data_IF_940249570244
#
_entry.id   IF_940249570244
#
_cell.length_a   1.000
_cell.length_b   1.000
_cell.length_c   1.000
_cell.angle_alpha   90.00
_cell.angle_beta   90.00
_cell.angle_gamma   90.00
#
_symmetry.space_group_name_H-M   'P 1'
#
loop_
_entity.id
_entity.type
_entity.pdbx_description
1 polymer ?
#
# COMPACT_ATOMS: atom_id res chain seq x y z
N UNK A 1 48.32 5.72 17.12
CA UNK A 1 47.69 6.70 17.42
C UNK A 1 46.21 7.04 16.45
N UNK A 2 44.92 7.31 17.51
CA UNK A 2 43.86 6.91 16.71
C UNK A 2 43.54 8.15 16.12
N UNK A 3 43.45 8.82 15.27
CA UNK A 3 43.39 9.76 14.24
C UNK A 3 41.91 9.94 14.56
N UNK A 4 40.73 9.40 14.57
CA UNK A 4 39.54 9.69 14.93
C UNK A 4 39.38 10.28 16.36
N UNK A 5 39.76 9.67 17.89
CA UNK A 5 39.59 10.13 19.09
C UNK A 5 39.59 12.08 18.58
N UNK A 6 40.19 12.24 17.68
CA UNK A 6 40.83 14.39 17.52
C UNK A 6 39.71 14.65 16.66
N UNK A 7 38.51 14.29 16.19
CA UNK A 7 38.00 14.90 15.82
C UNK A 7 36.36 15.65 16.43
N UNK A 8 36.46 16.82 16.26
CA UNK A 8 35.19 18.08 16.64
C UNK A 8 33.75 17.25 17.05
N UNK A 9 33.63 17.31 17.59
CA UNK A 9 32.15 16.59 18.69
C UNK A 9 31.12 16.50 17.63
N UNK A 10 30.92 18.02 16.88
CA UNK A 10 29.94 18.18 16.28
C UNK A 10 29.91 17.11 14.97
N UNK A 11 31.36 16.64 14.57
CA UNK A 11 31.82 15.96 13.64
C UNK A 11 30.88 14.07 13.83
N UNK A 12 31.98 14.08 15.04
CA UNK A 12 31.50 12.63 15.70
C UNK A 12 29.73 12.15 15.77
N UNK A 13 29.04 13.78 16.05
CA UNK A 13 27.86 13.30 15.89
C UNK A 13 27.23 13.19 14.51
N UNK A 14 27.93 13.98 14.04
CA UNK A 14 27.26 14.23 12.58
C UNK A 14 27.87 12.39 11.68
N UNK A 15 28.73 12.08 11.98
CA UNK A 15 29.23 10.88 11.31
C UNK A 15 27.97 9.57 12.16
N UNK A 16 27.78 9.48 13.68
CA UNK A 16 27.20 8.80 14.16
C UNK A 16 25.10 8.82 13.90
N UNK A 17 24.86 9.74 12.83
CA UNK A 17 23.49 10.37 12.21
C UNK A 17 23.83 9.25 11.13
N UNK A 18 24.64 9.04 10.67
CA UNK A 18 24.74 8.18 8.93
C UNK A 18 24.82 6.51 9.75
N UNK A 19 25.06 6.19 11.24
CA UNK A 19 24.83 4.86 11.34
C UNK A 19 23.52 4.39 12.35
N UNK A 20 23.12 3.26 11.99
CA UNK A 20 21.72 2.76 13.01
C UNK A 20 22.20 3.04 13.92
N UNK A 21 21.35 2.97 14.89
CA UNK A 21 21.01 3.15 16.71
C UNK A 21 22.07 1.93 17.14
N UNK A 22 21.62 0.70 16.87
CA UNK A 22 22.56 -0.67 17.34
C UNK A 22 24.14 -0.29 17.06
N UNK A 23 24.63 0.70 16.00
CA UNK A 23 25.87 0.98 15.33
C UNK A 23 26.71 1.91 16.24
N UNK A 24 25.47 3.37 16.58
CA UNK A 24 25.95 3.82 17.28
C UNK A 24 26.47 3.04 19.00
N UNK A 25 25.47 2.74 19.35
CA UNK A 25 25.65 1.74 20.70
C UNK A 25 26.90 1.16 20.49
N UNK A 26 26.99 0.55 20.23
CA UNK A 26 28.75 -0.37 19.93
C UNK A 26 29.87 0.94 20.10
N UNK A 27 29.65 2.12 19.15
CA UNK A 27 30.52 3.07 19.52
C UNK A 27 30.70 3.47 21.04
N UNK A 28 29.61 3.14 21.93
CA UNK A 28 30.44 4.33 22.83
C UNK A 28 30.95 3.12 24.03
N UNK A 29 31.44 2.05 23.47
CA UNK A 29 32.53 1.37 24.53
C UNK A 29 33.88 1.65 24.18
N UNK A 30 34.03 2.50 22.98
CA UNK A 30 35.13 3.33 22.62
C UNK A 30 36.32 4.46 23.82
N UNK A 31 35.11 5.14 23.90
CA UNK A 31 35.42 5.65 25.04
C UNK A 31 34.27 6.91 25.80
N UNK A 32 34.64 7.50 26.90
CA UNK A 32 33.53 8.18 27.63
C UNK A 32 32.59 9.61 26.83
N UNK A 33 33.67 9.86 26.26
CA UNK A 33 33.39 10.85 25.26
C UNK A 33 32.34 10.34 23.84
N UNK A 34 32.25 9.46 23.53
CA UNK A 34 31.68 8.63 22.31
C UNK A 34 30.42 8.11 23.32
N UNK A 35 30.22 7.80 24.34
CA UNK A 35 29.27 7.31 25.44
C UNK A 35 28.60 8.52 25.73
N UNK A 36 28.64 9.96 25.37
CA UNK A 36 28.11 11.22 25.87
C UNK A 36 27.41 12.07 24.73
N UNK A 37 28.74 11.56 23.50
CA UNK A 37 27.91 12.20 22.14
C UNK A 37 26.60 11.50 21.80
N UNK A 38 26.02 10.33 21.95
CA UNK A 38 25.50 9.25 21.07
C UNK A 38 24.04 9.98 21.81
N UNK A 39 24.18 10.44 22.77
CA UNK A 39 22.35 10.89 22.93
C UNK A 39 22.22 12.13 22.65
N UNK A 40 23.06 13.09 21.40
CA UNK A 40 22.80 14.25 20.81
C UNK A 40 22.02 13.13 19.46
N UNK A 41 22.20 12.65 19.21
CA UNK A 41 22.10 11.59 18.01
C UNK A 41 20.33 11.62 18.06
N UNK A 42 19.68 12.39 17.07
CA UNK A 42 18.47 12.96 16.96
C UNK A 42 17.30 11.87 16.41
N UNK A 43 18.12 10.35 16.03
CA UNK A 43 17.26 9.57 15.47
C UNK A 43 17.51 8.19 16.39
N UNK A 44 16.70 7.74 17.04
CA UNK A 44 16.95 6.20 17.81
C UNK A 44 15.92 5.66 17.47
N UNK A 45 16.64 3.97 16.97
CA UNK A 45 15.77 2.69 16.82
C UNK A 45 16.22 1.93 17.91
N UNK A 46 14.75 1.22 18.40
CA UNK A 46 15.20 0.30 19.46
C UNK A 46 14.15 -0.72 19.03
N UNK A 47 15.16 -1.80 18.52
CA UNK A 47 14.27 -2.98 17.99
C UNK A 47 14.34 -4.12 18.72
N UNK A 48 13.44 -4.58 19.88
CA UNK A 48 14.03 -5.70 20.98
C UNK A 48 14.18 -6.94 20.42
N UNK A 49 13.36 -7.64 18.80
CA UNK A 49 13.08 -8.54 18.55
C UNK A 49 14.94 -8.66 17.97
N UNK A 50 15.58 -7.44 17.14
CA UNK A 50 16.80 -7.42 16.75
C UNK A 50 17.80 -7.13 17.62
N UNK A 51 17.77 -6.54 18.52
CA UNK A 51 18.64 -6.63 19.05
C UNK A 51 19.56 -7.27 20.65
N UNK A 52 18.14 -8.11 20.81
CA UNK A 52 18.48 -8.80 21.87
C UNK A 52 18.31 -10.43 21.67
N UNK A 53 17.86 -10.61 20.20
CA UNK A 53 17.78 -12.24 19.63
C UNK A 53 19.23 -12.47 18.65
N UNK A 54 20.24 -13.46 18.87
CA UNK A 54 20.63 -14.29 17.65
C UNK A 54 19.27 -14.47 16.81
N UNK A 55 19.41 -15.30 15.81
CA UNK A 55 18.99 -16.11 14.82
C UNK A 55 17.50 -16.88 15.57
N UNK A 56 16.42 -16.98 15.19
CA UNK A 56 15.60 -17.37 15.62
C UNK A 56 15.54 -18.63 16.54
N UNK A 57 16.29 -18.98 17.01
CA UNK A 57 16.93 -20.62 17.67
C UNK A 57 16.67 -20.17 19.39
N UNK A 58 16.92 -19.26 20.12
CA UNK A 58 16.64 -18.91 21.33
C UNK A 58 15.47 -18.12 21.62
N UNK A 59 14.62 -18.75 22.45
CA UNK A 59 13.76 -18.07 22.89
C UNK A 59 14.53 -17.11 24.29
N UNK A 60 14.33 -16.05 24.03
CA UNK A 60 14.61 -14.52 25.28
C UNK A 60 14.23 -15.02 26.22
N UNK A 61 14.73 -15.16 27.53
CA UNK A 61 14.29 -15.38 29.08
C UNK A 61 13.69 -14.15 29.27
N UNK A 62 12.80 -13.73 30.52
CA UNK A 62 12.00 -12.43 31.45
C UNK A 62 13.22 -11.21 31.31
N UNK A 63 14.33 -11.69 32.03
CA UNK A 63 15.59 -11.03 32.52
C UNK A 63 16.09 -10.48 31.02
N UNK A 64 16.09 -10.55 29.64
CA UNK A 64 16.68 -9.99 28.76
C UNK A 64 15.59 -9.00 28.31
N UNK A 65 14.06 -8.86 28.43
CA UNK A 65 13.40 -7.45 28.02
C UNK A 65 13.94 -6.60 29.08
N UNK A 66 14.39 -7.17 30.18
CA UNK A 66 14.03 -5.62 31.29
C UNK A 66 15.44 -4.78 31.20
N UNK A 67 16.40 -5.78 30.77
CA UNK A 67 17.87 -5.27 30.23
C UNK A 67 17.57 -3.91 29.08
N UNK A 68 16.70 -4.29 28.21
CA UNK A 68 15.97 -3.95 27.27
C UNK A 68 15.25 -2.75 27.65
N UNK A 69 14.22 -2.73 28.22
CA UNK A 69 13.11 -1.81 29.08
C UNK A 69 14.09 -0.37 29.67
N UNK A 70 15.33 -0.93 30.67
CA UNK A 70 16.46 -0.28 31.46
C UNK A 70 16.88 0.61 30.24
N UNK A 71 17.41 -0.20 29.22
CA UNK A 71 18.37 0.58 28.48
C UNK A 71 17.39 2.14 27.46
N UNK A 72 16.17 1.49 27.16
CA UNK A 72 14.98 2.78 26.25
C UNK A 72 14.96 3.46 27.77
N UNK A 73 14.63 3.09 28.95
CA UNK A 73 14.64 4.62 29.51
C UNK A 73 15.59 5.27 29.97
N UNK A 74 16.62 4.72 30.47
CA UNK A 74 18.22 5.41 30.64
C UNK A 74 18.35 6.38 29.05
N UNK A 75 17.83 5.89 27.90
CA UNK A 75 18.36 6.64 26.69
C UNK A 75 17.22 8.07 26.40
N UNK A 76 16.44 7.71 26.57
CA UNK A 76 15.31 8.65 26.49
C UNK A 76 15.52 9.53 27.85
N UNK A 77 16.01 9.28 28.93
CA UNK A 77 15.79 10.51 29.89
C UNK A 77 17.15 10.97 30.30
N UNK A 78 18.15 10.72 29.43
CA UNK A 78 19.54 11.22 29.62
C UNK A 78 19.50 12.32 28.68
N UNK A 79 18.49 12.48 27.48
CA UNK A 79 18.45 13.29 26.50
C UNK A 79 18.14 14.52 27.68
N UNK A 80 19.25 15.53 27.88
CA UNK A 80 19.52 17.07 28.60
C UNK A 80 18.22 18.04 27.70
N UNK A 81 16.83 17.72 27.28
CA UNK A 81 16.22 18.72 26.25
C UNK A 81 16.47 18.93 25.02
N UNK A 82 17.67 17.63 24.65
CA UNK A 82 17.91 17.76 23.02
C UNK A 82 16.97 17.27 22.34
N UNK A 83 16.71 17.64 21.05
CA UNK A 83 15.59 17.69 19.91
C UNK A 83 15.79 16.17 19.57
N UNK A 84 14.46 15.15 19.67
CA UNK A 84 14.42 13.65 19.01
C UNK A 84 13.66 13.80 18.02
N UNK A 85 14.19 14.05 16.98
CA UNK A 85 13.52 13.76 15.17
C UNK A 85 12.49 12.76 15.16
N UNK A 86 13.35 11.09 15.04
CA UNK A 86 12.38 9.86 14.82
C UNK A 86 12.82 9.39 16.11
N UNK A 87 11.93 8.60 16.67
CA UNK A 87 11.61 7.10 17.40
C UNK A 87 11.37 5.96 16.20
N UNK A 88 12.18 5.24 16.55
CA UNK A 88 11.67 3.53 16.16
C UNK A 88 11.46 3.16 17.09
N UNK A 89 10.44 2.40 17.50
CA UNK A 89 10.24 1.37 18.57
C UNK A 89 9.59 -0.04 18.07
N UNK A 90 9.99 -1.10 17.76
CA UNK A 90 9.16 -2.17 18.17
C UNK A 90 9.72 -3.15 19.31
N UNK A 91 8.23 -3.03 19.98
CA UNK A 91 8.23 -4.16 21.33
C UNK A 91 7.64 -5.57 20.92
N UNK A 92 8.12 -6.57 21.79
CA UNK A 92 7.67 -7.78 22.40
C UNK A 92 6.71 -7.96 23.02
N UNK A 93 6.09 -8.94 23.98
CA UNK A 93 5.20 -9.24 24.64
C UNK A 93 5.39 -8.93 25.78
N UNK A 94 6.57 -8.54 26.07
CA UNK A 94 6.68 -8.22 28.18
C UNK A 94 6.10 -6.98 28.40
N UNK A 95 5.97 -5.99 27.51
CA UNK A 95 6.51 -4.26 27.81
C UNK A 95 5.28 -4.11 28.88
N UNK A 96 5.27 -3.14 29.72
CA UNK A 96 4.08 -2.72 30.55
C UNK A 96 3.46 -1.18 29.61
N UNK A 97 2.41 -1.07 29.84
CA UNK A 97 1.14 -0.09 29.53
C UNK A 97 2.31 1.62 29.84
N UNK A 98 2.37 1.31 30.96
CA UNK A 98 3.00 2.93 31.41
C UNK A 98 4.39 3.00 30.94
N UNK A 99 5.23 2.39 31.06
CA UNK A 99 6.62 2.40 30.19
C UNK A 99 6.59 2.86 29.01
N UNK A 100 5.65 2.64 28.14
CA UNK A 100 5.58 2.69 26.59
C UNK A 100 5.03 4.33 26.55
N UNK A 101 4.34 4.59 27.11
CA UNK A 101 3.24 6.10 27.34
C UNK A 101 4.39 6.89 28.13
N UNK A 102 5.59 6.68 29.42
CA UNK A 102 6.31 7.72 29.44
C UNK A 102 7.29 7.78 28.29
N UNK A 103 7.66 6.77 27.94
CA UNK A 103 8.90 7.28 26.69
C UNK A 103 8.49 8.06 25.72
N UNK A 104 6.94 7.61 25.36
CA UNK A 104 6.70 8.43 24.40
C UNK A 104 5.72 10.05 24.62
N UNK A 105 5.72 10.31 25.96
CA UNK A 105 5.19 11.51 26.16
C UNK A 105 6.85 11.98 26.41
N UNK A 106 7.79 11.33 26.76
CA UNK A 106 9.40 12.27 26.65
C UNK A 106 9.57 12.29 25.45
N UNK A 107 9.52 11.43 24.60
CA UNK A 107 9.94 12.04 23.34
C UNK A 107 9.29 12.59 22.48
N UNK A 108 7.71 12.99 22.80
CA UNK A 108 6.92 13.96 22.14
C UNK A 108 7.22 15.56 22.75
N UNK A 109 7.97 15.46 24.20
CA UNK A 109 8.53 16.52 24.78
C UNK A 109 9.69 17.02 24.19
N UNK A 110 10.50 16.19 23.32
CA UNK A 110 11.57 16.50 22.79
C UNK A 110 11.47 16.85 21.61
N UNK A 111 9.93 17.04 20.48
CA UNK A 111 10.09 17.47 19.55
C UNK A 111 9.92 16.35 18.51
N UNK A 112 9.00 15.15 18.73
CA UNK A 112 9.45 14.36 17.75
C UNK A 112 8.62 14.69 16.72
N UNK A 113 9.14 14.28 15.47
CA UNK A 113 8.72 14.25 14.27
C UNK A 113 8.21 12.84 13.44
N UNK A 114 8.92 12.68 13.53
CA UNK A 114 8.90 11.05 13.29
C UNK A 114 8.53 9.79 13.90
N UNK A 115 7.38 9.13 14.13
CA UNK A 115 7.28 7.97 15.15
C UNK A 115 6.90 6.14 14.32
N UNK A 116 7.42 5.35 14.70
CA UNK A 116 6.88 4.16 13.91
C UNK A 116 6.99 3.08 15.66
N UNK A 117 6.03 2.66 15.76
CA UNK A 117 5.77 1.48 16.57
C UNK A 117 4.94 0.76 16.20
N UNK A 118 5.93 -0.48 16.36
CA UNK A 118 5.54 -1.86 15.90
C UNK A 118 5.32 -2.62 17.44
N UNK A 119 3.87 -3.47 17.37
CA UNK A 119 4.03 -4.25 18.46
C UNK A 119 3.92 -5.54 17.91
N UNK A 120 4.55 -6.88 18.61
CA UNK A 120 4.70 -7.85 18.01
C UNK A 120 4.10 -9.11 18.71
N UNK A 121 2.94 -8.32 20.07
CA UNK A 121 2.49 -9.18 21.13
C UNK A 121 1.18 -10.32 20.37
N UNK A 122 0.96 -11.33 20.31
CA UNK A 122 -0.31 -11.85 20.77
C UNK A 122 -1.44 -11.66 20.96
N UNK A 123 -1.45 -10.22 21.53
CA UNK A 123 -2.37 -9.47 22.22
C UNK A 123 -2.40 -7.53 21.53
N UNK A 124 -3.41 -6.96 22.14
CA UNK A 124 -3.81 -5.85 21.32
C UNK A 124 -2.63 -4.71 22.13
N UNK A 125 -2.20 -3.69 21.27
CA UNK A 125 -0.83 -2.91 22.09
C UNK A 125 -1.59 -1.84 22.50
N UNK A 126 -0.91 -1.65 23.10
CA UNK A 126 -1.42 -0.29 24.42
C UNK A 126 -2.11 0.96 23.59
N UNK A 127 -2.81 1.61 23.56
CA UNK A 127 -3.03 3.33 23.06
C UNK A 127 -1.99 3.91 23.25
N UNK A 128 -1.81 5.38 22.70
CA UNK A 128 -0.92 6.41 23.05
C UNK A 128 -1.59 7.52 23.22
N UNK A 129 -1.75 8.38 24.70
CA UNK A 129 -2.45 9.13 24.31
C UNK A 129 -1.52 10.52 24.35
N UNK A 130 -0.29 10.75 24.84
CA UNK A 130 0.53 12.05 24.63
C UNK A 130 0.80 12.01 23.11
N UNK A 131 0.75 10.99 22.06
CA UNK A 131 0.66 11.36 20.49
C UNK A 131 -0.16 11.96 20.14
N UNK A 132 -1.55 11.86 20.74
CA UNK A 132 -2.46 12.56 19.87
C UNK A 132 -3.03 14.28 19.99
N UNK A 133 -1.91 14.45 20.93
CA UNK A 133 -1.91 15.91 21.23
C UNK A 133 -0.53 16.48 20.36
N UNK A 134 0.66 15.82 19.86
CA UNK A 134 1.79 16.34 19.26
C UNK A 134 2.18 17.26 17.95
N UNK A 135 2.00 18.28 18.62
CA UNK A 135 1.76 19.38 16.82
C UNK A 135 3.04 19.25 16.41
N UNK A 136 4.36 18.61 16.85
CA UNK A 136 5.38 18.38 15.59
C UNK A 136 5.17 17.31 14.92
N UNK A 137 4.55 16.04 15.69
CA UNK A 137 4.14 14.93 14.33
C UNK A 137 4.19 15.01 12.94
N UNK A 138 4.71 14.95 12.21
CA UNK A 138 4.97 14.59 10.29
C UNK A 138 4.65 13.15 10.25
N UNK A 139 5.34 12.15 10.80
CA UNK A 139 4.92 10.95 10.31
C UNK A 139 4.45 9.73 11.76
N UNK A 140 3.58 9.50 11.57
CA UNK A 140 2.92 8.73 12.27
C UNK A 140 3.10 6.96 11.84
N UNK A 141 3.38 6.09 12.22
CA UNK A 141 3.29 4.75 11.44
C UNK A 141 2.79 3.82 12.53
N UNK A 142 1.86 3.08 12.93
CA UNK A 142 1.68 2.05 13.78
C UNK A 142 1.42 1.34 13.38
N UNK A 143 1.64 0.22 14.43
CA UNK A 143 1.48 -1.10 13.79
C UNK A 143 0.93 -2.37 14.57
N UNK A 144 -0.15 -3.00 14.66
CA UNK A 144 -0.49 -3.69 16.27
C UNK A 144 -1.21 -3.38 17.44
N UNK A 145 -0.96 -2.54 16.99
CA UNK A 145 -1.75 -1.23 18.13
C UNK A 145 -3.26 -1.00 18.48
N UNK A 146 -3.55 -0.46 19.36
CA UNK A 146 -4.92 0.32 20.07
C UNK A 146 -5.04 1.60 19.13
N UNK A 147 -6.02 1.91 18.33
CA UNK A 147 -6.62 2.98 18.14
C UNK A 147 -7.64 3.38 18.68
N UNK A 148 -7.42 4.28 20.19
CA UNK A 148 -8.76 4.83 20.97
C UNK A 148 -8.14 6.55 20.81
N UNK A 149 -9.24 6.91 20.45
CA UNK A 149 -9.05 8.53 20.08
C UNK A 149 -9.43 9.46 21.06
N UNK A 150 -8.71 9.87 21.79
CA UNK A 150 -9.76 11.00 22.82
C UNK A 150 -10.08 11.97 22.30
N UNK A 151 -10.65 12.65 23.17
CA UNK A 151 -11.66 14.39 22.83
C UNK A 151 -10.86 14.99 22.30
N UNK A 152 -9.82 15.15 22.58
CA UNK A 152 -8.86 16.50 22.12
C UNK A 152 -7.69 16.02 21.40
N UNK A 153 -7.82 16.22 20.58
CA UNK A 153 -6.75 15.76 19.20
C UNK A 153 -5.92 16.89 18.47
N UNK A 154 -4.58 17.15 18.20
CA UNK A 154 -4.35 18.34 17.69
C UNK A 154 -2.71 17.56 17.12
N UNK A 155 -3.14 17.03 15.61
CA UNK A 155 -2.10 16.34 15.04
C UNK A 155 -1.97 17.73 13.56
N UNK A 156 -1.50 18.91 13.65
CA UNK A 156 -1.56 19.82 13.05
C UNK A 156 -0.06 19.57 11.63
N UNK A 157 0.75 19.32 12.24
CA UNK A 157 1.57 18.97 11.39
C UNK A 157 1.92 17.82 10.26
N UNK A 158 0.92 16.63 10.69
CA UNK A 158 0.97 15.08 10.13
C UNK A 158 0.56 14.78 9.26
N UNK A 159 1.77 14.57 8.10
CA UNK A 159 1.35 14.44 6.53
C UNK A 159 1.37 13.05 6.43
N UNK A 160 1.96 12.18 7.32
CA UNK A 160 1.73 10.92 6.88
C UNK A 160 1.26 9.92 8.14
N UNK A 161 0.23 9.39 7.62
CA UNK A 161 -0.60 8.59 8.87
C UNK A 161 -0.22 7.08 8.16
N UNK A 162 0.06 6.07 9.23
CA UNK A 162 0.01 4.72 8.61
C UNK A 162 -0.62 3.88 9.67
N UNK A 163 -1.60 3.16 9.33
CA UNK A 163 -1.97 2.48 10.50
C UNK A 163 -2.47 0.89 10.48
N UNK A 164 -1.65 -0.24 10.67
CA UNK A 164 -1.74 -1.24 10.13
C UNK A 164 -1.75 -2.41 11.26
N UNK A 165 -2.63 -3.08 11.05
CA UNK A 165 -3.59 -4.34 11.81
C UNK A 165 -4.02 -3.62 13.26
N UNK A 166 -4.73 -2.71 13.04
CA UNK A 166 -4.96 -1.95 14.48
C UNK A 166 -6.18 -2.58 14.54
N UNK A 167 -6.24 -2.37 16.34
CA UNK A 167 -7.74 -2.76 16.97
C UNK A 167 -8.55 -1.48 17.00
N UNK A 168 -9.55 -1.40 16.92
CA UNK A 168 -10.51 -0.34 17.26
C UNK A 168 -10.73 -0.48 18.31
N UNK A 169 -11.09 0.88 19.41
CA UNK A 169 -12.32 0.38 20.60
C UNK A 169 -13.35 1.18 20.17
N UNK A 170 -13.23 1.80 19.64
CA UNK A 170 -14.40 2.61 18.72
C UNK A 170 -14.63 2.19 17.54
N UNK A 171 -15.44 1.97 16.36
CA UNK A 171 -15.41 1.97 14.88
C UNK A 171 -15.36 3.29 14.45
N UNK A 172 -15.81 4.34 15.24
CA UNK A 172 -15.76 5.65 15.02
C UNK A 172 -14.39 6.29 15.06
N UNK A 173 -13.39 5.49 15.50
CA UNK A 173 -11.70 6.25 15.84
C UNK A 173 -11.55 7.00 14.54
N UNK A 174 -11.05 6.49 13.71
CA UNK A 174 -11.03 6.66 12.21
C UNK A 174 -11.57 8.69 12.16
N UNK A 175 -13.31 8.37 12.37
CA UNK A 175 -13.63 10.15 11.96
C UNK A 175 -13.87 10.89 12.51
N UNK A 176 -13.14 10.76 13.99
CA UNK A 176 -12.67 11.25 14.89
C UNK A 176 -10.98 12.09 14.89
N UNK A 177 -10.28 10.88 14.10
CA UNK A 177 -8.63 11.36 14.07
C UNK A 177 -8.48 12.73 12.79
N UNK A 178 -9.22 11.66 11.79
CA UNK A 178 -8.81 12.66 10.32
C UNK A 178 -9.26 13.64 10.37
N UNK A 179 -10.07 14.92 10.80
CA UNK A 179 -10.22 15.99 10.97
C UNK A 179 -9.42 16.74 11.54
N UNK A 180 -9.19 16.45 12.54
CA UNK A 180 -8.01 16.79 13.45
C UNK A 180 -6.37 16.65 12.81
N UNK A 181 -6.48 16.29 11.52
CA UNK A 181 -4.95 16.02 10.58
C UNK A 181 -4.94 17.13 9.38
N UNK A 182 -5.14 18.81 9.44
CA UNK A 182 -5.29 19.51 8.67
C UNK A 182 -4.38 18.96 6.72
N UNK A 183 -3.32 18.56 7.43
CA UNK A 183 -2.19 18.87 6.03
C UNK A 183 -1.95 17.20 6.08
N UNK A 184 -2.20 16.26 6.37
CA UNK A 184 -2.08 14.80 6.16
C UNK A 184 -2.65 14.43 4.23
N UNK A 185 -1.09 13.83 3.71
CA UNK A 185 -1.24 14.17 2.30
C UNK A 185 -1.27 12.38 2.15
N UNK A 186 -0.47 11.37 3.39
CA UNK A 186 -0.47 10.05 3.28
C UNK A 186 -1.38 9.49 4.17
N UNK A 187 -2.14 8.58 3.35
CA UNK A 187 -2.80 7.55 4.51
C UNK A 187 -2.54 6.08 4.06
N UNK A 188 -2.36 5.45 4.72
CA UNK A 188 -1.93 3.98 4.81
C UNK A 188 -3.19 3.26 5.55
N UNK A 189 -4.02 2.78 5.46
CA UNK A 189 -5.03 1.54 6.17
C UNK A 189 -4.70 0.28 6.08
N UNK A 190 -4.22 -0.59 6.62
CA UNK A 190 -3.65 -1.75 5.95
C UNK A 190 -4.19 -2.79 7.12
N UNK A 191 -5.18 -4.05 6.93
CA UNK A 191 -5.40 -4.28 7.59
C UNK A 191 -5.02 -6.19 7.40
N UNK A 192 -4.78 -6.71 8.20
CA UNK A 192 -3.89 -8.23 7.94
C UNK A 192 -4.84 -9.28 8.77
N UNK A 193 -5.75 -8.89 10.00
CA UNK A 193 -6.16 -9.91 10.78
C UNK A 193 -7.56 -9.50 10.88
N UNK A 194 -8.32 -10.97 10.65
CA UNK A 194 -9.70 -11.09 11.16
C UNK A 194 -9.90 -9.41 11.86
N UNK A 195 -11.59 -8.76 11.81
CA UNK A 195 -12.22 -7.94 12.58
C UNK A 195 -13.50 -8.25 12.77
N UNK A 196 -13.55 -8.63 14.07
CA UNK A 196 -15.11 -9.41 14.54
C UNK A 196 -16.08 -8.80 13.97
N UNK A 197 -16.21 -7.09 13.78
CA UNK A 197 -16.90 -5.63 13.37
C UNK A 197 -16.84 -5.19 12.35
N UNK A 198 -17.58 -4.53 11.52
CA UNK A 198 -17.75 -3.89 10.28
C UNK A 198 -16.93 -2.59 10.73
N UNK A 199 -15.85 -2.27 9.81
CA UNK A 199 -15.51 -0.52 10.05
C UNK A 199 -15.70 0.14 9.00
N UNK A 200 -16.85 1.37 9.21
CA UNK A 200 -16.92 2.10 8.26
C UNK A 200 -15.95 3.39 8.00
N UNK A 201 -15.25 3.23 6.63
CA UNK A 201 -14.02 4.01 6.06
C UNK A 201 -14.87 5.52 5.76
N UNK A 202 -15.04 6.76 6.44
CA UNK A 202 -15.48 7.45 6.22
C UNK A 202 -14.15 8.41 5.93
N UNK A 203 -13.65 8.53 4.49
CA UNK A 203 -12.71 9.46 4.20
C UNK A 203 -12.75 10.68 3.84
N UNK A 204 -12.78 12.10 4.71
CA UNK A 204 -12.96 13.19 4.21
C UNK A 204 -11.52 14.13 4.62
N UNK A 205 -10.35 14.17 3.52
CA UNK A 205 -9.21 14.83 4.00
C UNK A 205 -9.25 15.48 2.79
N UNK A 206 -9.05 16.95 2.53
CA UNK A 206 -8.70 17.76 1.66
C UNK A 206 -7.57 17.59 1.28
N UNK A 207 -6.90 17.68 1.74
CA UNK A 207 -5.00 17.94 1.78
C UNK A 207 -4.56 16.34 1.42
N UNK A 208 -5.36 15.08 1.29
CA UNK A 208 -5.01 13.88 0.84
C UNK A 208 -4.61 13.77 -0.82
N UNK A 209 -3.39 13.23 -0.60
CA UNK A 209 -2.36 13.36 -2.07
C UNK A 209 -2.73 11.26 -2.81
N UNK A 210 -2.21 10.53 -1.39
CA UNK A 210 -2.09 9.09 -1.43
C UNK A 210 -2.64 8.08 -0.68
N UNK A 211 -3.81 7.54 -1.03
CA UNK A 211 -4.35 6.90 -0.14
C UNK A 211 -4.42 5.00 -0.53
N UNK A 212 -3.83 4.33 0.76
CA UNK A 212 -3.74 2.80 0.20
C UNK A 212 -4.88 1.87 1.32
N UNK A 213 -6.11 1.14 0.81
CA UNK A 213 -7.04 0.72 1.86
C UNK A 213 -6.59 -0.93 1.41
N UNK A 214 -6.31 -1.77 2.36
CA UNK A 214 -5.89 -2.86 2.47
C UNK A 214 -6.60 -3.51 3.25
N UNK A 215 -7.69 -4.36 2.94
CA UNK A 215 -8.38 -5.09 4.04
C UNK A 215 -8.52 -6.28 3.60
N UNK A 216 -9.13 -7.35 4.83
CA UNK A 216 -8.24 -9.04 5.10
C UNK A 216 -8.82 -9.59 4.29
N UNK A 217 -8.62 -11.10 4.08
CA UNK A 217 -8.94 -11.92 3.06
C UNK A 217 -10.41 -12.34 3.63
N UNK A 218 -11.33 -11.95 4.78
CA UNK A 218 -12.23 -12.35 5.89
C UNK A 218 -12.64 -11.61 5.98
N UNK A 219 -14.02 -10.80 6.00
CA UNK A 219 -14.57 -10.05 6.83
C UNK A 219 -15.94 -10.82 6.80
N UNK A 220 -16.60 -10.71 8.19
CA UNK A 220 -18.21 -11.67 7.86
C UNK A 220 -19.03 -10.21 7.70
N UNK A 221 -18.75 -9.35 7.55
CA UNK A 221 -19.53 -8.05 7.65
C UNK A 221 -19.41 -7.01 6.44
N UNK A 222 -20.26 -6.29 5.92
CA UNK A 222 -19.81 -5.52 4.81
C UNK A 222 -19.67 -4.25 5.61
N UNK A 223 -18.27 -3.35 5.07
CA UNK A 223 -17.43 -2.42 5.34
C UNK A 223 -18.09 -1.10 4.54
N UNK A 224 -18.77 -0.23 4.57
CA UNK A 224 -19.34 1.22 3.62
C UNK A 224 -17.79 2.17 3.78
N UNK A 225 -17.76 2.46 2.53
CA UNK A 225 -16.12 3.50 1.88
C UNK A 225 -16.77 4.79 1.46
N UNK A 226 -16.53 5.71 1.91
CA UNK A 226 -16.79 7.31 1.48
C UNK A 226 -15.57 7.89 1.16
N UNK A 227 -15.27 8.22 0.42
CA UNK A 227 -13.72 9.28 -0.14
C UNK A 227 -14.32 10.13 -0.62
N UNK A 228 -13.77 11.24 0.07
CA UNK A 228 -14.26 12.83 -0.57
C UNK A 228 -12.83 13.02 -0.04
N UNK A 229 -11.93 13.23 -1.55
CA UNK A 229 -10.38 13.82 -0.93
C UNK A 229 -10.28 14.50 -2.38
N UNK A 230 -10.42 15.55 -2.95
CA UNK A 230 -10.37 16.38 -3.74
C UNK A 230 -8.45 16.76 -4.78
N UNK A 231 -8.02 16.51 -3.91
CA UNK A 231 -6.61 16.31 -4.06
C UNK A 231 -6.01 14.69 -4.53
N UNK A 232 -6.62 13.90 -4.36
CA UNK A 232 -6.10 12.30 -4.23
C UNK A 232 -5.49 12.47 -6.01
N UNK A 233 -4.50 12.17 -6.09
CA UNK A 233 -3.57 11.50 -7.13
C UNK A 233 -3.24 10.00 -7.20
N UNK A 234 -3.12 9.19 -6.15
CA UNK A 234 -3.29 7.68 -5.91
C UNK A 234 -4.34 7.31 -5.13
N UNK A 235 -4.81 6.66 -5.54
CA UNK A 235 -5.78 5.87 -4.87
C UNK A 235 -5.24 4.02 -4.93
N UNK A 236 -5.12 3.37 -3.92
CA UNK A 236 -4.79 1.58 -3.88
C UNK A 236 -5.93 0.97 -2.83
N UNK A 237 -6.74 0.47 -3.97
CA UNK A 237 -7.54 -0.58 -2.63
C UNK A 237 -7.36 -1.98 -3.10
N UNK A 238 -7.42 -2.42 -2.33
CA UNK A 238 -6.89 -4.14 -1.94
C UNK A 238 -7.85 -4.69 -0.97
N UNK A 239 -8.85 -5.82 -1.95
CA UNK A 239 -9.54 -6.18 -0.44
C UNK A 239 -10.23 -7.59 -1.74
N UNK A 240 -10.00 -8.41 -1.04
CA UNK A 240 -10.01 -9.88 -1.43
C UNK A 240 -10.89 -10.76 -1.03
N UNK A 241 -12.07 -10.22 -0.16
CA UNK A 241 -13.03 -10.80 0.67
C UNK A 241 -14.82 -10.39 0.31
N UNK A 242 -14.62 -9.35 -0.71
CA UNK A 242 -16.16 -9.24 -0.96
C UNK A 242 -16.44 -8.17 -0.13
N UNK A 243 -15.88 -7.39 0.90
CA UNK A 243 -16.64 -7.27 2.03
C UNK A 243 -16.99 -5.62 2.35
N UNK A 244 -16.56 -4.38 1.28
CA UNK A 244 -16.37 -3.21 1.17
C UNK A 244 -17.48 -2.90 -0.17
N UNK A 245 -18.22 -1.78 0.46
CA UNK A 245 -19.34 -1.75 -0.50
C UNK A 245 -18.91 0.69 -0.46
N UNK A 246 -19.20 0.89 -1.15
CA UNK A 246 -18.76 2.53 -1.68
C UNK A 246 -20.61 2.72 -1.84
N UNK A 247 -20.47 4.67 -0.94
CA UNK A 247 -21.68 4.50 -0.58
C UNK A 247 -21.98 5.41 -1.78
N UNK A 248 -20.97 6.56 -2.37
CA UNK A 248 -21.32 7.92 -2.68
C UNK A 248 -20.38 7.99 -4.15
N UNK A 249 -20.41 8.77 -5.09
CA UNK A 249 -19.46 9.11 -5.95
C UNK A 249 -18.44 9.73 -5.76
N UNK A 250 -16.92 9.31 -5.73
CA UNK A 250 -15.40 9.54 -5.18
C UNK A 250 -15.25 11.56 -6.27
N UNK A 251 -15.55 12.68 -5.54
CA UNK A 251 -14.87 13.66 -5.64
C UNK A 251 -13.74 13.58 -5.65
N UNK A 252 -12.78 13.25 -7.14
CA UNK A 252 -11.47 13.11 -7.42
C UNK A 252 -10.68 13.85 -8.58
N UNK A 253 -9.54 14.66 -7.97
CA UNK A 253 -8.58 15.36 -9.10
C UNK A 253 -8.27 14.41 -10.09
N UNK A 254 -7.94 15.72 -11.45
CA UNK A 254 -7.87 15.07 -12.82
C UNK A 254 -6.97 14.22 -13.12
N UNK A 255 -5.98 14.13 -12.48
CA UNK A 255 -4.58 12.98 -12.27
C UNK A 255 -4.68 12.25 -11.47
N UNK A 256 -5.86 11.18 -11.08
CA UNK A 256 -5.97 10.27 -10.69
C UNK A 256 -5.20 8.74 -10.79
N UNK A 257 -3.83 7.91 -10.31
CA UNK A 257 -3.86 7.02 -10.59
C UNK A 257 -4.84 5.99 -10.44
N UNK A 258 -5.24 5.07 -9.84
CA UNK A 258 -6.06 3.68 -9.28
C UNK A 258 -5.35 2.20 -9.36
N UNK A 259 -4.86 1.66 -8.35
CA UNK A 259 -4.77 0.17 -8.67
C UNK A 259 -5.83 -0.50 -7.79
N UNK A 260 -6.72 -1.21 -8.69
CA UNK A 260 -7.67 -1.50 -7.52
C UNK A 260 -7.84 -3.16 -7.15
N UNK A 261 -7.43 -3.64 -6.36
CA UNK A 261 -7.48 -5.48 -6.31
C UNK A 261 -8.97 -5.70 -5.64
N UNK A 262 -9.88 -5.81 -5.95
CA UNK A 262 -11.02 -6.06 -5.43
C UNK A 262 -11.90 -7.12 -5.54
N UNK A 263 -12.19 -7.87 -4.96
CA UNK A 263 -13.35 -8.82 -4.97
C UNK A 263 -14.39 -7.81 -4.77
N UNK A 264 -15.43 -7.46 -5.98
CA UNK A 264 -16.74 -6.80 -5.46
C UNK A 264 -17.83 -7.83 -5.66
N UNK A 265 -18.81 -7.35 -4.60
CA UNK A 265 -19.92 -8.02 -4.65
C UNK A 265 -21.16 -7.36 -5.21
N UNK A 266 -20.74 -5.99 -5.87
CA UNK A 266 -21.35 -4.57 -6.08
C UNK A 266 -20.45 -3.83 -6.74
N UNK A 267 -19.50 -4.15 -8.26
CA UNK A 267 -19.24 -3.13 -8.62
C UNK A 267 -19.13 -1.39 -9.02
N UNK A 268 -20.33 -1.45 -9.45
CA UNK A 268 -21.16 -0.25 -9.94
C UNK A 268 -21.04 0.76 -9.39
N UNK A 269 -21.24 0.98 -8.25
CA UNK A 269 -20.83 2.36 -7.18
C UNK A 269 -19.25 2.59 -7.53
N UNK A 270 -18.73 1.42 -7.47
CA UNK A 270 -16.95 1.70 -7.54
C UNK A 270 -16.86 2.46 -9.20
N UNK A 271 -17.10 1.82 -9.83
CA UNK A 271 -16.64 1.64 -11.30
C UNK A 271 -17.29 3.15 -11.68
N UNK A 272 -18.36 3.72 -11.75
CA UNK A 272 -19.08 5.04 -11.61
C UNK A 272 -17.87 5.99 -10.94
N UNK A 273 -17.39 5.83 -9.70
CA UNK A 273 -16.41 6.69 -9.24
C UNK A 273 -14.91 7.14 -9.94
N UNK A 274 -14.66 5.80 -10.79
CA UNK A 274 -13.69 5.74 -11.50
C UNK A 274 -13.45 6.25 -12.93
N UNK A 275 -14.70 6.54 -13.31
CA UNK A 275 -14.77 6.82 -14.26
C UNK A 275 -14.65 8.20 -14.99
N UNK A 276 -13.33 9.29 -14.06
CA UNK A 276 -12.58 10.40 -14.23
C UNK A 276 -11.45 10.15 -14.06
N UNK A 277 -11.05 9.09 -13.90
CA UNK A 277 -9.58 8.58 -13.46
C UNK A 277 -8.96 8.00 -15.09
N UNK A 278 -7.13 8.16 -14.70
CA UNK A 278 -6.67 8.41 -16.28
C UNK A 278 -5.81 6.75 -15.92
N UNK A 279 -5.44 5.98 -14.87
CA UNK A 279 -4.91 4.95 -14.89
C UNK A 279 -5.66 3.93 -14.13
N UNK A 280 -5.85 2.41 -14.49
CA UNK A 280 -6.91 1.51 -14.14
C UNK A 280 -5.73 0.08 -14.00
N UNK A 281 -6.03 0.24 -12.57
CA UNK A 281 -5.05 -1.60 -12.21
C UNK A 281 -6.32 -2.01 -11.62
N UNK A 282 -7.37 -3.47 -12.55
CA UNK A 282 -8.29 -4.33 -11.85
C UNK A 282 -7.72 -5.78 -11.83
N UNK A 283 -8.17 -6.49 -10.80
CA UNK A 283 -8.19 -7.96 -10.64
C UNK A 283 -9.88 -8.03 -9.95
N UNK A 284 -10.85 -7.99 -10.51
CA UNK A 284 -12.15 -8.13 -9.96
C UNK A 284 -12.70 -9.77 -9.97
N UNK A 285 -13.60 -10.27 -9.21
CA UNK A 285 -14.44 -11.57 -9.36
C UNK A 285 -15.93 -11.05 -9.01
N UNK A 286 -16.35 -11.19 -9.47
CA UNK A 286 -18.14 -11.51 -9.49
C UNK A 286 -18.78 -12.38 -9.75
N UNK A 287 -19.65 -12.93 -9.67
CA UNK A 287 -20.77 -14.14 -9.43
C UNK A 287 -21.52 -13.77 -10.23
N UNK A 288 -22.15 -12.60 -10.32
CA UNK A 288 -23.46 -12.05 -10.44
C UNK A 288 -23.65 -10.65 -10.97
N UNK A 289 -22.26 -10.00 -11.77
CA UNK A 289 -23.28 -8.58 -12.33
C UNK A 289 -23.59 -8.18 -13.61
N UNK A 290 -24.24 -6.97 -12.78
CA UNK A 290 -25.19 -6.02 -13.58
C UNK A 290 -24.23 -4.70 -13.80
N UNK A 291 -23.49 -5.16 -14.82
CA UNK A 291 -22.41 -4.02 -15.40
C UNK A 291 -22.91 -2.25 -15.40
N UNK A 292 -22.72 -1.41 -14.73
CA UNK A 292 -23.62 -0.28 -14.84
C UNK A 292 -23.74 0.22 -16.45
N UNK A 293 -24.75 -0.07 -16.93
CA UNK A 293 -25.60 0.45 -18.41
C UNK A 293 -24.34 2.14 -18.17
N UNK A 294 -23.48 2.56 -19.54
CA UNK A 294 -22.95 3.92 -19.11
C UNK A 294 -22.06 4.61 -18.46
N UNK A 295 -20.94 3.55 -17.40
CA UNK A 295 -20.05 4.00 -17.13
C UNK A 295 -18.76 4.40 -17.57
N UNK A 296 -18.85 5.60 -18.48
CA UNK A 296 -17.77 6.25 -19.80
C UNK A 296 -16.77 6.28 -19.04
N UNK A 297 -15.90 5.66 -19.10
CA UNK A 297 -14.57 6.01 -18.66
C UNK A 297 -13.77 7.40 -20.17
N UNK A 298 -14.09 8.47 -20.10
CA UNK A 298 -13.67 9.24 -20.85
C UNK A 298 -12.34 9.90 -21.09
N UNK A 299 -11.68 9.27 -20.17
CA UNK A 299 -10.33 9.95 -19.56
C UNK A 299 -9.32 8.62 -19.73
N UNK A 300 -9.78 7.52 -19.85
CA UNK A 300 -9.11 6.65 -19.00
C UNK A 300 -7.86 6.19 -20.27
N UNK A 301 -6.41 6.19 -20.12
CA UNK A 301 -5.50 6.19 -21.20
C UNK A 301 -4.82 4.85 -20.86
N UNK A 302 -4.80 4.39 -19.43
CA UNK A 302 -4.02 3.08 -19.03
C UNK A 302 -5.38 2.22 -18.57
N UNK A 303 -5.23 0.84 -18.99
CA UNK A 303 -6.01 0.02 -18.37
C UNK A 303 -4.91 -1.58 -18.28
N UNK A 304 -5.20 -2.00 -17.16
CA UNK A 304 -4.14 -3.30 -16.43
C UNK A 304 -5.33 -3.88 -16.20
N UNK A 305 -5.62 -5.05 -16.73
CA UNK A 305 -6.50 -6.42 -15.96
C UNK A 305 -5.99 -7.93 -15.79
N UNK A 306 -6.43 -8.13 -14.71
CA UNK A 306 -5.59 -9.68 -14.33
C UNK A 306 -7.00 -10.41 -14.41
N UNK A 307 -6.09 -11.27 -15.15
CA UNK A 307 -7.08 -13.25 -15.42
C UNK A 307 -6.65 -13.62 -14.31
N UNK A 308 -6.71 -13.34 -13.11
CA UNK A 308 -7.14 -13.98 -11.83
C UNK A 308 -8.23 -15.43 -11.63
N UNK A 309 -9.09 -14.72 -12.38
CA UNK A 309 -11.02 -15.00 -11.93
C UNK A 309 -11.77 -15.33 -13.30
N UNK A 310 -12.73 -16.42 -13.47
CA UNK A 310 -13.21 -16.64 -14.38
C UNK A 310 -13.89 -15.28 -15.26
N UNK A 311 -14.91 -14.28 -14.44
CA UNK A 311 -15.14 -13.48 -15.18
C UNK A 311 -14.39 -12.06 -15.69
N UNK A 312 -13.45 -12.13 -15.68
CA UNK A 312 -12.68 -11.41 -16.06
C UNK A 312 -12.66 -10.96 -17.30
N UNK A 313 -12.92 -11.65 -18.38
CA UNK A 313 -13.28 -11.59 -19.91
C UNK A 313 -14.32 -10.62 -20.30
N UNK A 314 -15.56 -10.98 -19.86
CA UNK A 314 -16.93 -9.84 -20.11
C UNK A 314 -16.59 -8.52 -19.28
N UNK A 315 -16.04 -8.34 -18.44
CA UNK A 315 -15.51 -7.12 -17.41
C UNK A 315 -14.45 -6.21 -18.91
N UNK A 316 -13.36 -7.02 -19.22
CA UNK A 316 -12.61 -6.37 -19.91
C UNK A 316 -13.60 -6.16 -21.20
N UNK A 317 -14.21 -6.79 -21.91
CA UNK A 317 -14.92 -5.91 -23.01
C UNK A 317 -16.05 -4.95 -22.59
N UNK A 318 -16.32 -4.97 -22.02
CA UNK A 318 -17.83 -4.08 -21.44
C UNK A 318 -16.55 -2.89 -21.11
N UNK A 319 -15.56 -2.87 -20.78
CA UNK A 319 -14.30 -1.56 -20.35
C UNK A 319 -14.01 -1.07 -21.59
N UNK A 320 -13.45 -2.25 -22.49
CA UNK A 320 -12.98 -1.27 -23.83
C UNK A 320 -13.83 -0.65 -24.36
N UNK A 321 -15.35 -1.32 -24.60
CA UNK A 321 -16.45 -0.55 -24.61
C UNK A 321 -16.65 1.09 -24.50
N UNK A 322 -16.42 1.50 -22.83
CA UNK A 322 -16.56 2.33 -22.38
C UNK A 322 -15.71 3.60 -21.94
N UNK A 323 -14.20 3.02 -22.61
CA UNK A 323 -13.10 3.88 -22.89
C UNK A 323 -12.26 4.08 -24.06
N UNK A 324 -13.32 5.37 -24.14
CA UNK A 324 -13.15 5.50 -25.82
C UNK A 324 -11.76 6.25 -26.22
N UNK A 325 -11.04 6.14 -25.05
CA UNK A 325 -9.61 7.44 -25.60
C UNK A 325 -8.70 6.25 -24.76
N UNK A 326 -8.71 5.24 -24.61
CA UNK A 326 -7.74 4.03 -24.03
C UNK A 326 -6.43 3.93 -24.98
N UNK A 327 -5.25 4.28 -24.38
CA UNK A 327 -4.10 4.00 -25.00
C UNK A 327 -2.98 2.57 -24.50
N UNK A 328 -3.20 2.29 -23.63
CA UNK A 328 -2.67 1.00 -23.44
C UNK A 328 -3.46 0.49 -22.63
N UNK A 329 -3.18 -0.80 -23.37
CA UNK A 329 -3.93 -2.38 -22.49
C UNK A 329 -2.52 -2.83 -21.83
N UNK A 330 -3.18 -3.65 -20.04
CA UNK A 330 -1.95 -4.34 -20.31
C UNK A 330 -3.02 -5.70 -19.29
N UNK A 331 -2.52 -6.89 -20.08
CA UNK A 331 -3.11 -7.87 -19.35
C UNK A 331 -2.27 -8.29 -18.70
N UNK A 332 -2.11 -9.39 -17.31
CA UNK A 332 -1.50 -9.86 -16.49
C UNK A 332 -1.97 -10.69 -15.17
N UNK A 333 -1.53 -11.80 -15.08
CA UNK A 333 -2.05 -12.93 -14.01
C UNK A 333 -1.52 -12.75 -13.18
N UNK A 334 -1.41 -11.53 -12.21
CA UNK A 334 -0.99 -11.35 -10.67
C UNK A 334 -1.23 -12.16 -9.47
N UNK A 335 -2.09 -13.09 -9.69
CA UNK A 335 -2.47 -13.72 -8.58
C UNK A 335 -2.50 -15.35 -8.92
N UNK A 336 -2.71 -16.54 -7.92
CA UNK A 336 -2.97 -17.94 -8.70
C UNK A 336 -4.56 -17.44 -9.40
N UNK A 337 -4.65 -18.37 -10.22
CA UNK A 337 -6.16 -18.46 -10.94
C UNK A 337 -6.88 -19.82 -9.39
N UNK A 338 -7.84 -19.58 -9.29
CA UNK A 338 -8.63 -20.04 -8.73
C UNK A 338 -10.25 -20.16 -9.12
N UNK A 339 -10.28 -21.78 -9.91
CA UNK A 339 -10.81 -22.43 -10.73
C UNK A 339 -10.71 -22.32 -12.36
N UNK A 340 -9.78 -22.95 -13.33
CA UNK A 340 -9.58 -22.69 -14.28
C UNK A 340 -10.66 -23.19 -14.99
N UNK A 341 -12.42 -22.67 -14.82
CA UNK A 341 -13.34 -22.88 -15.86
C UNK A 341 -13.22 -22.33 -17.24
N UNK A 342 -13.39 -22.79 -17.99
CA UNK A 342 -13.61 -22.75 -19.23
C UNK A 342 -14.48 -21.41 -19.51
N UNK A 343 -13.91 -20.71 -20.49
CA UNK A 343 -14.58 -19.56 -20.88
C UNK A 343 -15.70 -19.18 -21.96
N UNK A 344 -17.13 -19.12 -21.68
CA UNK A 344 -18.09 -19.32 -22.75
C UNK A 344 -17.49 -18.21 -23.88
N UNK A 345 -17.14 -18.45 -24.97
CA UNK A 345 -16.64 -17.48 -25.86
C UNK A 345 -18.08 -16.64 -26.69
N UNK A 346 -18.05 -15.66 -26.07
CA UNK A 346 -18.74 -14.78 -26.78
C UNK A 346 -18.24 -13.72 -27.80
N UNK A 347 -18.56 -13.92 -29.12
CA UNK A 347 -17.59 -13.26 -29.45
C UNK A 347 -18.06 -11.73 -29.59
N UNK A 348 -17.63 -9.90 -29.21
CA UNK A 348 -18.29 -9.12 -28.90
C UNK A 348 -18.95 -8.69 -30.07
N UNK A 349 -19.94 -7.81 -29.77
CA UNK A 349 -21.27 -7.69 -30.78
C UNK A 349 -20.75 -6.36 -31.65
N UNK A 350 -20.02 -5.86 -31.22
CA UNK A 350 -18.93 -4.59 -31.83
C UNK A 350 -17.67 -4.65 -32.05
N UNK A 351 -17.01 -3.76 -32.53
CA UNK A 351 -15.40 -3.22 -31.83
C UNK A 351 -15.36 -2.14 -31.22
N UNK A 352 -14.77 -2.27 -29.86
CA UNK A 352 -14.63 -0.98 -29.03
C UNK A 352 -13.99 -0.06 -30.18
N UNK A 353 -14.52 1.20 -29.94
CA UNK A 353 -14.03 2.30 -30.47
C UNK A 353 -12.43 2.66 -30.07
N UNK A 354 -11.88 1.96 -28.86
CA UNK A 354 -10.75 2.16 -28.52
C UNK A 354 -9.64 1.46 -28.89
N UNK A 355 -10.43 0.63 -29.88
CA UNK A 355 -9.12 -0.40 -30.38
C UNK A 355 -8.71 0.52 -31.84
N UNK A 356 -10.12 0.58 -32.57
CA UNK A 356 -9.59 1.17 -34.01
C UNK A 356 -9.33 2.19 -34.34
N UNK A 357 -9.24 3.63 -32.99
CA UNK A 357 -8.74 4.98 -32.83
C UNK A 357 -7.39 5.49 -31.89
N UNK A 358 -7.49 4.57 -30.88
CA UNK A 358 -6.46 5.50 -29.68
C UNK A 358 -5.37 4.31 -29.32
N UNK A 359 -5.54 2.78 -29.56
CA UNK A 359 -4.78 2.08 -28.68
C UNK A 359 -3.27 1.99 -29.33
N UNK A 360 -2.31 2.06 -28.74
CA UNK A 360 -0.83 2.64 -29.09
C UNK A 360 -0.23 1.40 -28.33
N UNK A 361 -0.53 0.56 -27.55
CA UNK A 361 0.42 -0.35 -26.80
C UNK A 361 -0.57 -1.33 -25.81
N UNK A 362 -0.35 -2.49 -26.41
CA UNK A 362 -0.99 -3.52 -25.73
C UNK A 362 0.58 -4.50 -24.95
N UNK A 363 0.09 -5.06 -24.19
CA UNK A 363 0.81 -6.14 -23.04
C UNK A 363 0.46 -7.13 -22.76
N UNK A 364 0.92 -8.47 -22.82
CA UNK A 364 0.29 -9.48 -21.69
C UNK A 364 1.65 -10.26 -21.60
N UNK A 365 1.35 -10.42 -20.09
CA UNK A 365 2.28 -10.97 -19.15
C UNK A 365 1.57 -12.19 -18.94
N UNK A 366 2.54 -13.07 -18.41
CA UNK A 366 2.33 -14.73 -18.33
C UNK A 366 1.06 -15.21 -19.14
N UNK A 367 1.62 -14.64 -20.67
CA UNK A 367 1.02 -15.65 -21.45
C UNK A 367 1.04 -16.86 -22.36
N UNK A 368 -0.24 -17.89 -22.12
CA UNK A 368 0.42 -19.45 -21.92
C UNK A 368 -0.46 -19.90 -23.39
N UNK A 369 -0.78 -18.94 -24.43
CA UNK A 369 -0.73 -19.44 -25.46
C UNK A 369 -1.78 -20.19 -25.75
N UNK A 370 -3.00 -20.01 -24.41
CA UNK A 370 -4.08 -21.10 -24.80
C UNK A 370 -5.23 -20.31 -26.01
N UNK A 371 -6.00 -21.42 -26.32
CA UNK A 371 -6.83 -20.96 -27.31
C UNK A 371 -7.64 -19.44 -27.41
N UNK A 372 -8.16 -19.23 -26.02
CA UNK A 372 -8.90 -17.96 -25.85
C UNK A 372 -7.92 -17.06 -26.16
N UNK A 373 -6.52 -16.90 -25.01
CA UNK A 373 -5.51 -16.17 -25.14
C UNK A 373 -5.25 -15.49 -26.69
N UNK A 374 -5.18 -16.51 -27.72
CA UNK A 374 -4.89 -16.52 -29.04
C UNK A 374 -5.77 -15.82 -29.64
N UNK A 375 -7.16 -16.33 -29.51
CA UNK A 375 -8.33 -15.34 -30.24
C UNK A 375 -8.18 -14.06 -29.48
N UNK A 376 -8.34 -13.74 -28.04
CA UNK A 376 -8.38 -12.01 -27.83
C UNK A 376 -6.90 -11.34 -28.60
N UNK A 377 -5.97 -11.73 -28.20
CA UNK A 377 -4.52 -11.35 -29.12
C UNK A 377 -4.80 -11.37 -30.60
N UNK A 378 -4.81 -12.56 -31.69
CA UNK A 378 -5.66 -12.21 -32.49
C UNK A 378 -6.41 -11.20 -33.10
N UNK A 379 -7.64 -11.10 -32.02
CA UNK A 379 -8.60 -9.55 -32.17
C UNK A 379 -8.06 -8.52 -31.84
N UNK A 380 -7.40 -7.94 -31.28
CA UNK A 380 -7.04 -7.55 -30.55
C UNK A 380 -5.72 -6.53 -31.91
N UNK A 381 -5.01 -7.48 -32.38
CA UNK A 381 -3.53 -7.17 -33.23
C UNK A 381 -4.60 -7.27 -34.52
N UNK A 382 -5.99 -7.41 -35.00
CA UNK A 382 -6.33 -7.42 -36.28
C UNK A 382 -7.59 -5.81 -36.23
N UNK A 383 -7.84 -5.65 -35.20
CA UNK A 383 -8.91 -4.75 -34.47
C UNK A 383 -7.91 -2.84 -34.58
N UNK A 384 -6.69 -3.29 -34.06
CA UNK A 384 -6.40 -1.87 -33.38
C UNK A 384 -5.30 -1.42 -34.61
N UNK A 385 -5.60 -0.50 -35.44
CA UNK A 385 -5.39 0.58 -36.52
C UNK A 385 -4.24 1.35 -35.73
N UNK A 386 -3.92 2.17 -35.14
CA UNK A 386 -3.01 2.29 -34.36
C UNK A 386 -2.06 2.04 -33.45
N UNK A 387 -1.75 0.94 -33.11
CA UNK A 387 -1.22 -0.05 -31.98
C UNK A 387 0.71 -0.01 -32.70
N UNK A 388 1.43 0.66 -31.69
CA UNK A 388 2.60 0.55 -31.96
C UNK A 388 3.39 -0.50 -31.89
N UNK A 389 3.23 -0.81 -30.43
CA UNK A 389 3.97 -1.78 -29.77
C UNK A 389 2.47 -2.84 -29.05
N UNK A 390 2.94 -4.20 -29.73
CA UNK A 390 1.91 -5.27 -29.38
C UNK A 390 3.47 -6.40 -28.31
N UNK A 391 3.51 -6.10 -27.04
CA UNK A 391 4.52 -7.55 -26.17
C UNK A 391 4.07 -8.30 -25.50
N UNK A 392 4.29 -9.79 -25.67
CA UNK A 392 4.01 -10.57 -24.95
C UNK A 392 4.68 -11.94 -23.80
N UNK A 393 4.61 -11.83 -23.07
CA UNK A 393 5.80 -12.39 -21.93
C UNK A 393 5.38 -13.75 -21.51
N UNK A 394 6.16 -14.80 -22.06
CA UNK A 394 5.55 -16.18 -21.56
C UNK A 394 5.44 -16.28 -20.10
N UNK A 395 4.73 -17.30 -19.62
CA UNK A 395 4.57 -18.00 -18.41
C UNK A 395 5.60 -19.22 -18.20
N UNK A 396 5.76 -19.41 -19.64
CA UNK A 396 6.68 -21.08 -19.42
C UNK A 396 7.72 -20.62 -19.78
N UNK A 397 8.94 -21.66 -19.33
CA UNK A 397 10.32 -21.30 -19.14
C UNK A 397 10.97 -22.05 -20.57
N UNK A 398 9.39 -23.36 -21.50
CA UNK A 398 10.46 -24.18 -21.82
C UNK A 398 10.44 -23.45 -23.16
N UNK A 399 11.31 -23.65 -24.15
CA UNK A 399 11.70 -22.70 -25.19
C UNK A 399 11.02 -23.40 -26.69
N UNK A 400 10.46 -24.55 -26.55
CA UNK A 400 9.67 -25.24 -27.92
C UNK A 400 8.44 -24.40 -27.64
N UNK A 401 7.92 -24.19 -26.36
CA UNK A 401 6.29 -23.85 -26.11
C UNK A 401 6.34 -22.32 -26.66
N UNK A 402 7.58 -21.41 -25.89
CA UNK A 402 7.82 -20.01 -26.40
C UNK A 402 7.77 -20.13 -27.82
N UNK A 403 8.28 -21.13 -28.67
CA UNK A 403 8.27 -20.69 -29.98
C UNK A 403 7.49 -20.95 -30.64
N UNK A 404 6.59 -21.47 -30.09
CA UNK A 404 5.24 -22.29 -31.06
C UNK A 404 4.44 -20.88 -31.11
N UNK A 405 3.99 -19.84 -29.91
CA UNK A 405 3.12 -19.10 -29.34
C UNK A 405 3.81 -18.11 -30.40
N UNK A 406 5.16 -17.76 -30.26
CA UNK A 406 5.62 -16.38 -31.76
C UNK A 406 5.17 -17.11 -32.48
N UNK A 407 4.96 -18.18 -33.02
CA UNK A 407 4.90 -18.52 -34.44
C UNK A 407 3.85 -17.80 -34.52
N UNK A 408 2.61 -18.45 -33.86
CA UNK A 408 1.20 -18.12 -34.32
C UNK A 408 0.73 -17.00 -33.82
N UNK A 409 1.46 -16.24 -33.22
CA UNK A 409 1.10 -14.47 -33.22
C UNK A 409 1.82 -13.54 -34.19
N UNK A 410 2.81 -14.43 -34.83
CA UNK A 410 3.55 -14.21 -35.85
C UNK A 410 3.06 -13.73 -37.54
N UNK A 411 2.30 -15.06 -37.49
CA UNK A 411 0.96 -15.21 -38.23
C UNK A 411 0.15 -14.41 -38.66
N UNK A 412 -0.70 -14.20 -37.24
CA UNK A 412 -2.09 -12.93 -37.12
C UNK A 412 -1.36 -11.55 -37.88
N UNK A 413 -2.82 -11.38 -38.81
CA UNK A 413 -2.78 -10.76 -39.72
C UNK A 413 -2.70 -9.27 -38.78
N UNK A 414 -2.38 -8.39 -38.75
CA UNK A 414 -2.16 -6.81 -37.71
C UNK A 414 -2.85 -6.11 -38.98
N UNK A 415 -3.45 -5.26 -38.33
CA UNK A 415 -4.58 -4.03 -38.69
C UNK A 415 -3.19 -2.52 -39.04
N UNK A 416 -2.36 -2.70 -37.82
CA UNK A 416 -1.39 -1.62 -37.90
C UNK A 416 -0.15 -2.11 -38.41
N UNK A 417 0.47 -1.48 -39.63
CA UNK A 417 1.79 -1.70 -40.01
C UNK A 417 3.20 -1.26 -39.46
N UNK A 418 2.89 -0.59 -38.11
CA UNK A 418 3.86 0.13 -37.73
C UNK A 418 3.88 -0.70 -36.34
N UNK A 419 3.35 -1.59 -36.31
CA UNK A 419 2.72 -2.27 -34.95
C UNK A 419 4.36 -3.14 -34.85
N UNK A 420 5.16 -2.83 -33.81
CA UNK A 420 6.43 -3.76 -33.39
C UNK A 420 5.82 -5.34 -32.48
N UNK A 421 5.96 -6.29 -32.87
CA UNK A 421 5.55 -7.49 -32.14
C UNK A 421 6.74 -8.00 -31.46
N UNK A 422 6.71 -8.37 -29.81
CA UNK A 422 7.78 -7.96 -29.21
C UNK A 422 7.56 -9.62 -28.08
N UNK A 423 8.21 -10.42 -28.10
CA UNK A 423 8.22 -11.84 -27.38
C UNK A 423 9.75 -11.56 -26.45
N UNK A 424 9.19 -11.80 -25.17
CA UNK A 424 9.55 -12.25 -24.19
C UNK A 424 10.13 -13.10 -22.98
#
# INVERSE_FOLDING_TARGET
MDSISHLPEEIIVKILTFLRTKDVMRTMVLSKRWKSLWILVPRLEFDEVTHFFGSESERATRPDYVKFWRFVDRSLMSRAGQVLQSLYLRLSQYYKYDDVEIWLGTAVKFGLRELKLQYHSSGIGPCVNSLYTCETLVVLRLESGSLDVPDHVCLRSLKTLSLVSMSYSNPNALLRLLPNCPVLEDLFLVQRSFLPNALNYKIIVPSLKRLSLIAPLKLNNVSEVVIDTPLLKSLQIINRSGSLSFSEPMNNSEVLKANIDVILKRPEKLLHSLASIVHIRLCLSDSEVVYPHGCCFHRLKYLEVCTCKSEWFLLFMRLLQDSPVLKVIKINQCHPAINPHHHQSNQPVSVPRCLSSNLEIFEWIKYEGTQHERELSTYILKTAVFLKKASFTARSDGYKEKLQMLQELSFSRRASSTCELVFN
#
